data_IF_588297152407
#
_entry.id   IF_588297152407
#
_cell.length_a   1.000
_cell.length_b   1.000
_cell.length_c   1.000
_cell.angle_alpha   90.00
_cell.angle_beta   90.00
_cell.angle_gamma   90.00
#
_symmetry.space_group_name_H-M   'P 1'
#
loop_
_entity.id
_entity.type
_entity.pdbx_description
1 polymer ?
#
# COMPACT_ATOMS: atom_id res chain seq x y z
N UNK A 1 -16.08 10.08 -10.32
CA UNK A 1 -15.18 9.87 -10.94
C UNK A 1 -15.14 8.43 -11.11
N UNK A 2 -15.20 7.25 -12.17
CA UNK A 2 -15.29 6.09 -12.30
C UNK A 2 -14.11 5.48 -12.65
N UNK A 3 -13.50 5.34 -10.92
CA UNK A 3 -12.20 4.34 -12.12
C UNK A 3 -12.30 3.10 -12.10
N UNK A 4 -11.90 2.21 -13.59
CA UNK A 4 -12.75 1.15 -13.66
C UNK A 4 -11.60 -0.02 -12.10
N UNK A 5 -12.39 -0.79 -11.98
CA UNK A 5 -11.82 -1.82 -11.15
C UNK A 5 -10.97 -2.38 -11.36
N UNK A 6 -9.81 -2.03 -11.34
CA UNK A 6 -8.45 -2.55 -11.61
C UNK A 6 -8.07 -3.58 -10.03
N UNK A 7 -8.51 -4.33 -10.16
CA UNK A 7 -8.28 -5.70 -8.86
C UNK A 7 -6.87 -5.90 -9.33
N UNK A 8 -6.14 -6.77 -8.12
CA UNK A 8 -4.67 -6.65 -8.31
C UNK A 8 -4.54 -8.28 -7.18
N UNK A 9 -6.14 -9.40 -6.61
CA UNK A 9 -5.83 -10.23 -6.22
C UNK A 9 -4.83 -11.02 -6.48
N UNK A 10 -4.35 -11.67 -5.57
CA UNK A 10 -3.08 -12.59 -5.99
C UNK A 10 -1.85 -11.95 -6.63
N UNK A 11 -1.73 -11.23 -6.20
CA UNK A 11 -0.51 -9.88 -6.28
C UNK A 11 0.34 -9.27 -5.35
N UNK A 12 1.38 -10.15 -4.77
CA UNK A 12 2.02 -9.24 -4.34
C UNK A 12 3.12 -7.77 -4.95
N UNK A 13 3.09 -7.06 -3.86
CA UNK A 13 3.43 -5.41 -4.61
C UNK A 13 4.42 -5.29 -3.65
N UNK A 14 5.39 -4.22 -3.52
CA UNK A 14 6.38 -3.81 -2.78
C UNK A 14 6.43 -2.48 -3.33
N UNK A 15 6.39 -1.53 -2.16
CA UNK A 15 5.97 0.19 -1.65
C UNK A 15 7.24 0.18 -0.99
N UNK A 16 7.99 1.16 -1.52
CA UNK A 16 9.12 1.89 -0.26
C UNK A 16 9.00 3.18 -0.32
N UNK A 17 9.00 3.99 1.28
CA UNK A 17 8.65 5.04 1.66
C UNK A 17 7.27 4.84 1.90
N UNK A 18 6.46 4.23 1.91
CA UNK A 18 4.98 3.75 2.18
C UNK A 18 4.18 3.76 3.03
N UNK A 19 4.65 4.78 3.84
CA UNK A 19 4.45 4.77 5.61
C UNK A 19 3.63 6.25 4.97
N UNK A 20 3.92 7.45 4.56
CA UNK A 20 3.17 8.54 4.79
C UNK A 20 2.99 8.98 3.34
N UNK A 21 2.50 10.53 3.14
CA UNK A 21 1.96 10.66 1.67
C UNK A 21 1.49 10.89 0.61
N UNK A 22 2.26 10.34 -0.42
CA UNK A 22 2.11 9.87 -1.94
C UNK A 22 2.04 8.01 -1.04
N UNK A 23 3.62 7.67 -0.76
CA UNK A 23 3.81 6.32 -0.84
C UNK A 23 2.57 5.82 0.13
N UNK A 24 2.26 6.16 0.90
CA UNK A 24 0.91 5.66 1.82
C UNK A 24 -0.33 5.58 0.99
N UNK A 25 -0.64 6.39 0.50
CA UNK A 25 -1.80 6.82 -0.88
C UNK A 25 -1.83 5.35 -1.69
N UNK A 26 -0.31 5.39 -2.20
CA UNK A 26 -0.05 3.98 -2.78
C UNK A 26 -0.17 2.78 -2.10
N UNK A 27 0.37 2.82 -1.14
CA UNK A 27 0.37 1.45 -0.24
C UNK A 27 -1.21 1.00 -0.24
N UNK A 28 -2.35 1.62 0.06
CA UNK A 28 -3.68 1.59 0.49
C UNK A 28 -4.15 1.39 -0.58
N UNK A 29 -4.15 1.99 -1.36
CA UNK A 29 -4.52 1.98 -3.25
C UNK A 29 -4.53 0.39 -3.67
N UNK A 30 -3.16 0.47 -3.39
CA UNK A 30 -2.82 -1.48 -4.24
C UNK A 30 -3.85 -2.49 -3.10
N UNK A 31 -4.14 -2.25 -1.56
CA UNK A 31 -4.24 -2.86 -0.50
C UNK A 31 -6.08 -2.96 -0.96
N UNK A 32 -6.47 -1.87 -1.26
CA UNK A 32 -7.97 -1.72 -1.96
C UNK A 32 -8.20 -2.78 -2.96
N UNK A 33 -6.85 -2.37 -4.28
CA UNK A 33 -7.44 -3.26 -5.26
C UNK A 33 -7.19 -5.15 -5.09
N UNK A 34 -6.89 -5.41 -3.38
CA UNK A 34 -6.53 -7.10 -3.30
C UNK A 34 -5.49 -7.28 -3.43
N UNK A 35 -4.19 -6.39 -3.71
CA UNK A 35 -3.22 -6.83 -3.48
C UNK A 35 -2.24 -6.89 -2.21
N UNK A 36 -1.45 -8.36 -2.07
CA UNK A 36 -0.69 -8.28 -0.76
C UNK A 36 0.56 -7.23 -0.60
N UNK A 37 0.72 -6.21 0.14
CA UNK A 37 1.33 -4.97 0.17
C UNK A 37 2.39 -5.45 1.06
N UNK A 38 4.19 -5.20 0.42
CA UNK A 38 5.09 -4.97 1.47
C UNK A 38 5.43 -3.54 1.67
N UNK A 39 5.33 -3.06 3.01
CA UNK A 39 5.76 -1.78 2.92
C UNK A 39 7.32 -2.00 3.66
N UNK A 40 8.18 -1.00 2.95
CA UNK A 40 9.79 -0.46 3.09
C UNK A 40 9.48 0.90 4.25
N UNK A 41 10.08 1.17 5.00
CA UNK A 41 10.29 2.27 5.40
C UNK A 41 11.34 1.96 6.59
N UNK A 42 12.31 3.42 7.18
CA UNK A 42 13.40 3.56 7.95
C UNK A 42 12.82 3.97 9.53
N UNK A 43 11.74 3.74 9.85
CA UNK A 43 10.78 4.01 11.14
C UNK A 43 9.70 3.12 11.42
N UNK A 44 10.28 2.24 12.03
CA UNK A 44 9.31 1.01 12.81
C UNK A 44 7.86 1.57 13.25
N UNK A 45 7.78 2.57 14.04
CA UNK A 45 6.68 3.53 14.36
C UNK A 45 5.64 3.71 13.39
N UNK A 46 6.54 4.04 12.37
CA UNK A 46 5.65 4.36 11.35
C UNK A 46 4.90 3.24 10.42
N UNK A 47 5.53 2.36 10.56
CA UNK A 47 5.43 1.06 9.52
C UNK A 47 4.66 0.48 10.76
N UNK A 48 4.00 0.06 11.44
CA UNK A 48 3.29 -0.51 12.82
C UNK A 48 2.01 0.11 12.69
N UNK A 49 2.02 1.79 12.46
CA UNK A 49 0.61 2.70 12.28
C UNK A 49 0.42 2.29 10.89
N UNK A 50 1.39 2.01 9.73
CA UNK A 50 0.90 1.32 8.23
C UNK A 50 0.26 0.09 8.22
N UNK A 51 0.04 -0.68 9.10
CA UNK A 51 -0.12 -2.17 9.29
C UNK A 51 -1.59 -2.14 10.18
N UNK A 52 -2.66 -2.24 9.40
CA UNK A 52 -4.35 -2.59 9.22
C UNK A 52 -4.65 -3.93 8.79
#
# INVERSE_FOLDING_TARGET
>A
MYLPNFRLDDKLTVVTGGTKGIGKAITLAFAEAGADVIVIARNEDDLEKTKQ
#
